data_IF_070632309072
#
_entry.id   IF_070632309072
#
_cell.length_a   1.000
_cell.length_b   1.000
_cell.length_c   1.000
_cell.angle_alpha   90.00
_cell.angle_beta   90.00
_cell.angle_gamma   90.00
#
_symmetry.space_group_name_H-M   'P 1'
#
loop_
_entity.id
_entity.type
_entity.pdbx_description
1 polymer ?
#
# COMPACT_ATOMS: atom_id res chain seq x y z
N UNK A 1 14.67 19.36 25.14
CA UNK A 1 13.05 19.63 24.52
C UNK A 1 13.22 18.21 23.81
N UNK A 2 12.12 17.09 24.29
CA UNK A 2 11.94 15.82 24.08
C UNK A 2 11.16 15.81 22.70
N UNK A 3 12.18 15.29 21.44
CA UNK A 3 11.71 15.15 20.18
C UNK A 3 11.03 13.54 20.26
N UNK A 4 9.53 13.46 20.66
CA UNK A 4 9.28 12.89 20.72
C UNK A 4 8.77 12.59 19.00
N UNK A 5 9.44 11.52 18.57
CA UNK A 5 9.45 11.73 17.10
C UNK A 5 7.95 10.75 16.75
N UNK A 6 6.96 10.91 16.01
CA UNK A 6 5.69 10.62 16.11
C UNK A 6 6.21 9.30 14.91
N UNK A 7 5.49 7.90 16.09
CA UNK A 7 5.44 6.73 15.27
C UNK A 7 4.48 6.29 14.60
N UNK A 8 4.56 5.94 13.58
CA UNK A 8 3.48 5.63 12.57
C UNK A 8 3.05 4.02 12.49
N UNK A 9 4.15 3.24 12.70
CA UNK A 9 3.88 1.78 12.56
C UNK A 9 4.61 1.43 13.43
N UNK A 10 3.90 0.26 14.08
CA UNK A 10 5.44 -0.50 15.49
C UNK A 10 5.04 -1.91 15.20
N UNK A 11 6.28 -2.68 15.00
CA UNK A 11 5.77 -4.29 14.45
C UNK A 11 6.98 -4.80 15.71
N UNK A 12 6.25 -5.96 16.59
CA UNK A 12 7.32 -6.46 17.41
C UNK A 12 7.00 -8.07 17.48
N UNK A 13 8.29 -7.91 17.59
CA UNK A 13 8.27 -9.96 17.60
C UNK A 13 7.52 -10.72 16.46
N UNK A 14 7.40 -10.10 15.42
CA UNK A 14 6.92 -10.64 13.98
C UNK A 14 7.09 -11.91 13.47
N UNK A 15 6.31 -12.73 13.34
CA UNK A 15 7.18 -14.31 12.77
C UNK A 15 6.13 -14.58 12.03
N UNK A 16 6.15 -15.19 10.39
CA UNK A 16 5.34 -15.77 9.71
C UNK A 16 5.83 -16.87 9.00
N UNK A 17 5.53 -17.81 8.94
CA UNK A 17 5.82 -19.20 8.19
C UNK A 17 4.49 -19.33 7.18
N UNK A 18 5.16 -19.86 6.09
CA UNK A 18 4.52 -20.33 5.17
C UNK A 18 4.31 -22.30 4.82
N UNK A 19 3.11 -22.30 5.16
CA UNK A 19 2.97 -24.20 5.36
C UNK A 19 3.87 -24.46 6.78
N UNK A 20 5.27 -25.20 6.68
CA UNK A 20 6.18 -25.38 7.72
C UNK A 20 7.61 -24.43 7.55
N UNK A 21 7.30 -23.56 6.37
CA UNK A 21 8.90 -23.03 6.57
C UNK A 21 8.59 -21.40 7.16
N UNK A 22 9.61 -21.25 7.79
CA UNK A 22 10.15 -19.77 8.79
C UNK A 22 10.59 -19.22 7.36
N UNK A 23 9.61 -17.74 6.85
CA UNK A 23 9.93 -16.36 6.30
C UNK A 23 10.22 -15.63 6.85
N UNK A 24 9.10 -15.60 8.42
CA UNK A 24 9.99 -14.05 9.20
C UNK A 24 9.97 -14.35 10.55
N UNK A 25 11.31 -14.26 11.21
CA UNK A 25 11.48 -14.66 12.50
C UNK A 25 12.02 -13.40 12.93
N UNK A 26 11.12 -13.21 14.51
CA UNK A 26 11.50 -12.47 15.12
C UNK A 26 11.67 -11.11 14.55
N UNK A 27 10.74 -10.21 13.60
CA UNK A 27 11.09 -9.26 13.39
C UNK A 27 10.41 -7.82 14.65
N UNK A 28 11.53 -6.66 14.52
CA UNK A 28 11.29 -5.53 15.48
C UNK A 28 11.57 -4.55 14.94
N UNK A 29 10.65 -3.43 14.48
CA UNK A 29 10.91 -1.90 14.39
C UNK A 29 9.91 -1.25 14.38
N UNK A 30 10.55 0.23 14.28
CA UNK A 30 9.60 0.88 14.30
C UNK A 30 9.26 1.53 12.71
N UNK A 31 8.63 2.60 12.55
CA UNK A 31 8.42 3.17 11.48
C UNK A 31 7.97 4.86 12.12
N UNK A 32 9.29 5.74 11.96
CA UNK A 32 8.92 7.38 12.38
C UNK A 32 8.12 7.82 11.38
N UNK A 33 7.67 9.32 11.33
CA UNK A 33 7.36 10.25 10.59
C UNK A 33 8.31 10.94 9.80
N UNK A 34 8.44 10.72 8.83
CA UNK A 34 9.09 11.32 7.70
C UNK A 34 10.33 10.84 7.32
N UNK A 35 10.41 9.51 7.85
CA UNK A 35 11.44 8.35 7.75
C UNK A 35 11.61 7.99 6.19
N UNK A 36 12.35 7.76 5.45
CA UNK A 36 12.23 6.54 3.86
C UNK A 36 12.89 5.29 4.58
N UNK A 37 12.07 4.46 4.91
CA UNK A 37 12.81 2.83 5.20
C UNK A 37 12.91 2.50 3.68
N UNK A 38 13.96 1.32 4.04
CA UNK A 38 14.21 0.46 2.91
C UNK A 38 14.47 -1.17 3.13
N UNK A 39 13.99 -2.24 2.83
CA UNK A 39 14.01 -3.17 3.09
C UNK A 39 15.24 -4.11 2.29
N UNK A 40 16.43 -4.66 2.65
CA UNK A 40 17.39 -4.91 1.73
C UNK A 40 17.62 -6.43 2.12
N UNK A 41 17.91 -7.11 1.42
CA UNK A 41 18.42 -8.54 0.80
C UNK A 41 18.10 -9.72 0.02
N UNK A 42 18.28 -10.69 -0.21
CA UNK A 42 18.44 -11.79 -1.48
C UNK A 42 16.63 -11.79 -1.97
N UNK A 43 16.86 -12.08 -3.17
CA UNK A 43 15.34 -12.12 -3.88
C UNK A 43 15.21 -13.95 -2.97
N UNK A 44 13.53 -13.52 -2.89
CA UNK A 44 13.20 -14.80 -1.80
C UNK A 44 13.14 -14.86 -0.85
N UNK A 45 14.12 -13.89 -0.47
CA UNK A 45 14.05 -13.71 1.44
C UNK A 45 13.33 -13.03 2.12
N UNK A 46 11.98 -12.48 1.84
CA UNK A 46 10.77 -12.93 2.49
C UNK A 46 10.14 -10.80 2.59
N UNK A 47 11.07 -9.95 1.33
CA UNK A 47 10.74 -9.12 1.71
C UNK A 47 9.49 -8.16 1.45
N UNK A 48 8.89 -8.58 0.45
CA UNK A 48 7.87 -8.60 0.04
C UNK A 48 6.20 -9.15 0.65
N UNK A 49 6.47 -10.30 1.50
CA UNK A 49 6.13 -10.95 2.68
C UNK A 49 5.76 -10.18 3.95
N UNK A 50 6.70 -9.91 3.98
CA UNK A 50 7.05 -8.42 5.06
C UNK A 50 5.68 -7.65 5.21
N UNK A 51 5.86 -6.92 3.79
CA UNK A 51 5.11 -6.10 3.62
C UNK A 51 3.85 -6.19 3.83
N UNK A 52 3.22 -7.62 2.99
CA UNK A 52 2.03 -7.98 2.96
C UNK A 52 1.45 -8.25 4.24
N UNK A 53 2.38 -8.96 5.29
CA UNK A 53 1.67 -9.44 6.79
C UNK A 53 1.73 -7.68 7.41
N UNK A 54 2.54 -7.14 6.95
CA UNK A 54 2.38 -5.94 7.68
C UNK A 54 1.19 -4.86 7.91
N UNK A 55 0.39 -5.54 6.00
CA UNK A 55 -0.52 -4.47 5.54
C UNK A 55 -1.64 -5.30 5.39
N UNK A 56 -1.12 -6.55 6.25
CA UNK A 56 -2.26 -7.65 6.89
C UNK A 56 -3.31 -8.21 5.47
N UNK A 57 -2.37 -8.52 4.32
CA UNK A 57 -2.91 -9.24 3.53
C UNK A 57 -2.26 -10.65 3.60
N UNK A 58 -1.82 -10.81 4.69
CA UNK A 58 -1.37 -12.35 4.65
C UNK A 58 -1.11 -12.47 6.46
N UNK A 59 -1.94 -13.27 7.06
CA UNK A 59 -1.74 -13.55 8.50
C UNK A 59 -0.80 -13.60 9.05
N UNK A 60 -0.27 -13.25 9.95
CA UNK A 60 1.08 -13.73 10.93
C UNK A 60 0.36 -14.75 11.75
N UNK A 61 1.86 -15.72 11.87
CA UNK A 61 1.51 -16.93 12.98
C UNK A 61 1.69 -15.81 14.35
N UNK A 62 2.60 -15.21 14.25
CA UNK A 62 2.82 -14.18 15.88
C UNK A 62 3.19 -12.83 16.03
N UNK A 63 2.88 -12.42 17.25
CA UNK A 63 3.83 -10.98 17.41
C UNK A 63 2.56 -9.90 16.90
N UNK A 64 2.79 -8.66 16.55
CA UNK A 64 2.19 -7.52 16.59
C UNK A 64 2.90 -6.70 15.73
N UNK A 65 1.46 -6.10 14.91
CA UNK A 65 1.95 -4.71 14.10
C UNK A 65 0.79 -4.13 14.47
N UNK A 66 0.82 -2.52 14.55
CA UNK A 66 0.24 -1.66 15.46
C UNK A 66 0.71 -0.29 14.52
N UNK A 67 -0.84 0.37 14.49
CA UNK A 67 -0.37 1.30 13.49
C UNK A 67 -1.03 2.37 14.48
N UNK A 68 -0.71 3.78 14.17
CA UNK A 68 -0.67 5.04 14.83
C UNK A 68 -1.52 5.75 14.13
N UNK A 69 -1.54 5.37 12.82
CA UNK A 69 -2.18 6.40 11.69
C UNK A 69 -3.12 5.43 11.02
N UNK A 70 -4.04 6.39 10.58
CA UNK A 70 -5.26 5.65 10.14
C UNK A 70 -4.60 4.72 8.72
N UNK A 71 -5.20 3.53 8.91
CA UNK A 71 -5.00 2.51 7.40
C UNK A 71 -5.64 3.35 6.29
N UNK A 72 -6.41 3.95 6.31
CA UNK A 72 -6.79 4.22 4.84
C UNK A 72 -6.38 5.71 4.28
N UNK A 73 -4.95 6.07 4.88
CA UNK A 73 -3.91 6.77 4.59
C UNK A 73 -2.89 5.97 3.89
N UNK A 74 -2.82 4.65 4.02
CA UNK A 74 -1.78 3.92 3.59
C UNK A 74 -1.97 3.27 1.75
N UNK A 75 -0.82 3.99 1.22
CA UNK A 75 -0.68 3.41 0.27
C UNK A 75 -0.09 2.37 -0.18
N UNK A 76 -0.38 1.29 -0.87
CA UNK A 76 0.69 0.32 -1.40
C UNK A 76 0.36 0.08 -3.14
N UNK A 77 1.94 0.18 -3.40
CA UNK A 77 2.23 -0.12 -4.90
C UNK A 77 3.05 -1.55 -4.54
N UNK A 78 1.79 -2.08 -5.31
CA UNK A 78 2.65 -3.61 -5.49
C UNK A 78 3.72 -3.99 -6.86
N UNK A 79 4.74 -4.67 -6.73
CA UNK A 79 5.38 -5.15 -8.40
C UNK A 79 4.81 -5.72 -9.27
N UNK A 80 4.51 -5.28 -9.98
CA UNK A 80 3.20 -5.75 -11.01
C UNK A 80 4.20 -6.31 -12.03
N UNK A 81 4.01 -7.96 -11.87
CA UNK A 81 4.54 -8.39 -13.40
C UNK A 81 3.70 -8.48 -14.31
N UNK A 82 2.44 -8.64 -14.21
CA UNK A 82 1.44 -8.63 -15.22
C UNK A 82 -0.13 -7.68 -14.75
N UNK A 83 0.14 -6.82 -15.71
CA UNK A 83 -1.84 -6.66 -15.78
C UNK A 83 -2.74 -7.40 -16.48
N UNK A 84 -3.68 -8.22 -15.97
CA UNK A 84 -4.91 -8.67 -16.50
C UNK A 84 -5.85 -7.51 -17.49
N UNK A 85 -4.78 -7.98 -18.92
CA UNK A 85 -5.53 -7.08 -19.71
C UNK A 85 -7.21 -7.49 -20.24
N UNK A 86 -7.72 -8.16 -19.35
CA UNK A 86 -8.88 -8.51 -19.69
C UNK A 86 -9.87 -7.51 -19.37
N UNK A 87 -9.50 -6.97 -18.34
CA UNK A 87 -10.14 -6.31 -17.52
C UNK A 87 -10.05 -4.75 -18.45
N UNK A 88 -11.10 -4.18 -18.99
CA UNK A 88 -10.69 -2.35 -19.94
C UNK A 88 -11.17 -1.69 -18.67
N UNK A 89 -10.33 -1.02 -18.35
CA UNK A 89 -10.15 0.31 -17.40
C UNK A 89 -9.23 0.86 -17.98
N UNK A 90 -9.29 1.96 -18.05
CA UNK A 90 -8.79 3.53 -18.61
C UNK A 90 -7.63 4.03 -17.15
N UNK A 91 -6.98 4.94 -17.90
CA UNK A 91 -6.16 5.56 -16.76
C UNK A 91 -7.15 6.03 -15.87
N UNK A 92 -7.44 7.08 -16.24
CA UNK A 92 -8.71 8.05 -15.70
C UNK A 92 -9.40 6.85 -14.40
N UNK A 93 -10.23 6.16 -14.92
CA UNK A 93 -10.88 5.20 -14.12
C UNK A 93 -10.37 4.59 -13.32
N UNK A 94 -9.15 4.18 -13.41
CA UNK A 94 -7.93 3.46 -12.48
C UNK A 94 -7.78 4.53 -11.22
N UNK A 95 -7.26 6.07 -11.34
CA UNK A 95 -7.09 6.71 -10.69
C UNK A 95 -8.07 7.22 -9.78
N UNK A 96 -9.30 7.64 -10.29
CA UNK A 96 -10.42 7.99 -9.76
C UNK A 96 -11.09 6.93 -8.89
N UNK A 97 -11.04 5.17 -8.71
CA UNK A 97 -11.02 4.21 -8.61
C UNK A 97 -10.50 4.14 -7.05
N UNK A 98 -8.92 5.08 -7.03
CA UNK A 98 -8.27 5.48 -5.38
C UNK A 98 -8.99 6.31 -4.34
N UNK A 99 -9.98 7.14 -5.02
CA UNK A 99 -10.72 8.04 -4.19
C UNK A 99 -12.26 7.11 -4.05
N UNK A 100 -12.29 6.22 -3.94
CA UNK A 100 -13.34 5.15 -4.11
C UNK A 100 -13.26 4.70 -2.60
N UNK A 101 -14.43 4.95 -1.73
CA UNK A 101 -14.60 4.51 -0.39
C UNK A 101 -14.46 2.96 -0.09
N UNK A 102 -14.16 2.22 0.55
CA UNK A 102 -14.41 0.61 0.67
C UNK A 102 -15.65 0.41 1.13
N UNK A 103 -16.56 1.35 1.69
CA UNK A 103 -18.01 1.03 1.73
C UNK A 103 -18.84 1.55 0.60
N UNK A 104 -18.49 2.00 -0.31
CA UNK A 104 -19.44 3.10 -1.23
C UNK A 104 -18.75 2.52 -2.99
N UNK A 105 -18.87 1.62 -3.49
CA UNK A 105 -18.27 0.64 -4.08
C UNK A 105 -19.68 1.24 -5.66
N UNK A 106 -20.57 1.08 -4.93
CA UNK A 106 -21.51 1.57 -6.25
C UNK A 106 -22.00 3.52 -6.16
N UNK A 107 -21.50 3.82 -5.82
CA UNK A 107 -21.19 5.33 -5.54
C UNK A 107 -20.80 6.49 -6.91
N UNK A 108 -21.64 7.12 -7.45
CA UNK A 108 -21.02 7.71 -8.75
C UNK A 108 -20.23 8.47 -8.42
N UNK A 109 -18.90 8.65 -8.74
CA UNK A 109 -17.81 9.79 -8.45
C UNK A 109 -18.60 11.75 -8.97
N UNK A 110 -18.62 12.32 -7.83
CA UNK A 110 -18.98 13.80 -7.92
C UNK A 110 -18.18 14.54 -9.13
N UNK A 111 -18.46 16.05 -8.98
CA UNK A 111 -17.92 17.00 -9.88
C UNK A 111 -16.38 16.69 -9.30
N UNK A 112 -16.21 17.12 -7.92
CA UNK A 112 -14.86 17.58 -7.60
C UNK A 112 -13.50 16.76 -7.26
N UNK A 113 -14.35 15.07 -7.17
CA UNK A 113 -13.40 14.04 -7.25
C UNK A 113 -12.74 13.93 -8.68
N UNK A 114 -13.88 14.18 -10.14
CA UNK A 114 -13.57 13.81 -11.10
C UNK A 114 -12.34 14.80 -11.10
N UNK A 115 -12.50 16.34 -11.12
CA UNK A 115 -11.51 17.51 -11.05
C UNK A 115 -10.27 17.14 -10.17
N UNK A 116 -10.28 16.47 -8.84
CA UNK A 116 -9.07 15.86 -8.46
C UNK A 116 -8.35 15.17 -9.42
N UNK A 117 -8.98 14.00 -9.63
CA UNK A 117 -8.68 13.22 -10.43
C UNK A 117 -7.56 13.96 -11.92
N UNK A 118 -8.17 14.21 -12.73
CA UNK A 118 -7.63 15.14 -13.82
C UNK A 118 -6.49 16.35 -12.91
N UNK A 119 -6.91 17.21 -12.20
CA UNK A 119 -5.69 17.60 -11.37
C UNK A 119 -4.26 16.61 -11.23
N UNK A 120 -4.55 15.67 -10.45
CA UNK A 120 -3.44 14.45 -10.42
C UNK A 120 -2.81 13.95 -11.53
N UNK A 121 -3.79 13.95 -12.06
CA UNK A 121 -3.03 13.49 -14.02
C UNK A 121 -2.00 14.59 -14.28
N UNK A 122 -2.48 15.52 -14.69
CA UNK A 122 -1.60 16.95 -14.50
C UNK A 122 -0.52 17.23 -14.40
N UNK A 123 -0.05 16.90 -12.54
CA UNK A 123 0.74 16.97 -12.41
C UNK A 123 1.94 15.74 -12.43
N UNK A 124 1.40 14.41 -12.74
CA UNK A 124 1.92 12.87 -13.31
C UNK A 124 2.60 13.19 -14.96
N UNK A 125 2.14 14.02 -15.01
CA UNK A 125 2.30 14.57 -16.93
C UNK A 125 1.64 13.60 -17.74
N UNK A 126 0.67 13.41 -17.46
CA UNK A 126 -0.10 11.71 -18.48
C UNK A 126 -1.63 11.96 -18.67
N UNK A 127 -2.16 13.31 -18.20
CA UNK A 127 -3.50 13.68 -18.47
C UNK A 127 -3.77 12.97 -19.80
N UNK A 128 -2.62 13.40 -20.43
CA UNK A 128 -2.78 13.03 -22.25
C UNK A 128 -3.50 11.71 -22.82
N UNK A 129 -2.91 10.99 -21.36
CA UNK A 129 -3.19 9.33 -21.44
C UNK A 129 -4.41 8.88 -21.07
N UNK A 130 -5.43 10.01 -20.23
CA UNK A 130 -6.27 9.45 -19.51
C UNK A 130 -7.18 8.52 -19.97
N UNK A 131 -7.75 8.16 -21.41
CA UNK A 131 -8.72 7.28 -22.09
C UNK A 131 -7.91 6.63 -22.51
N UNK A 132 -7.12 6.32 -22.43
CA UNK A 132 -6.43 5.01 -22.64
C UNK A 132 -6.35 3.50 -21.54
N UNK A 133 -6.59 2.86 -22.52
CA UNK A 133 -7.02 1.29 -21.72
C UNK A 133 -5.12 0.69 -21.51
N UNK A 134 -5.42 0.43 -19.77
CA UNK A 134 -4.11 -0.20 -19.36
C UNK A 134 -4.60 -1.40 -19.69
#
# INVERSE_FOLDING_TARGET
MNNSQEKLISVRNLNFKYNKETILSDINFDIIKGENVAILGRNGGGKSTLIKVILGFLKKNSGSVEFFINKNKIGYLPQIREFDASFPINIFDLVISGLASRKNLFRRFNKQEKEQTEILLKEFGIYNLKDKLI
#
